data_IF_541701850708
#
_entry.id   IF_541701850708
#
_cell.length_a   1.000
_cell.length_b   1.000
_cell.length_c   1.000
_cell.angle_alpha   90.00
_cell.angle_beta   90.00
_cell.angle_gamma   90.00
#
_symmetry.space_group_name_H-M   'P 1'
#
loop_
_entity.id
_entity.type
_entity.pdbx_description
1 polymer ?
#
# COMPACT_ATOMS: atom_id res chain seq x y z
N UNK A 1 35.38 42.30 3.16
CA UNK A 1 35.24 41.06 2.87
C UNK A 1 34.57 39.87 3.80
N UNK A 2 33.98 39.31 2.72
CA UNK A 2 33.09 38.27 3.75
C UNK A 2 33.58 36.72 4.84
N UNK A 3 33.14 37.48 5.83
CA UNK A 3 33.64 36.87 6.93
C UNK A 3 33.15 35.06 6.64
N UNK A 4 34.34 33.94 7.36
CA UNK A 4 34.45 33.40 7.02
C UNK A 4 33.30 32.14 7.69
N UNK A 5 32.58 32.40 8.52
CA UNK A 5 31.15 32.47 8.80
C UNK A 5 30.17 32.37 8.30
N UNK A 6 29.95 33.44 7.59
CA UNK A 6 29.24 34.12 6.88
C UNK A 6 28.63 33.21 5.61
N UNK A 7 29.76 33.30 5.25
CA UNK A 7 30.16 32.17 3.85
C UNK A 7 29.82 30.74 4.37
N UNK A 8 30.02 30.03 5.61
CA UNK A 8 29.26 28.41 6.32
C UNK A 8 28.16 28.55 6.42
N UNK A 9 27.79 29.71 7.12
CA UNK A 9 26.21 29.42 7.30
C UNK A 9 25.17 29.53 6.19
N UNK A 10 25.55 30.61 5.18
CA UNK A 10 25.05 30.58 4.24
C UNK A 10 24.76 29.10 3.28
N UNK A 11 25.87 28.58 2.81
CA UNK A 11 26.20 27.38 2.47
C UNK A 11 25.05 26.42 3.22
N UNK A 12 24.98 26.27 4.90
CA UNK A 12 24.37 25.14 5.48
C UNK A 12 22.84 25.81 5.30
N UNK A 13 22.80 27.00 5.00
CA UNK A 13 21.03 27.18 5.13
C UNK A 13 20.30 27.06 3.59
N UNK A 14 21.31 27.36 2.63
CA UNK A 14 20.75 26.72 1.34
C UNK A 14 21.12 25.24 0.87
N UNK A 15 21.96 24.68 1.89
CA UNK A 15 21.62 23.26 1.88
C UNK A 15 20.14 22.64 2.46
N UNK A 16 20.36 23.02 3.77
CA UNK A 16 19.19 22.64 4.34
C UNK A 16 17.82 22.94 3.70
N UNK A 17 17.72 24.12 3.28
CA UNK A 17 16.63 24.39 2.30
C UNK A 17 16.52 23.49 0.99
N UNK A 18 17.65 23.41 0.17
CA UNK A 18 17.54 22.09 -0.57
C UNK A 18 16.71 20.88 -0.40
N UNK A 19 17.59 20.82 0.97
CA UNK A 19 17.01 19.08 1.32
C UNK A 19 15.39 18.83 1.71
N UNK A 20 15.10 20.13 2.31
CA UNK A 20 13.75 20.19 3.34
C UNK A 20 12.48 20.37 2.14
N UNK A 21 12.77 21.24 0.71
CA UNK A 21 12.39 21.47 -0.61
C UNK A 21 11.97 19.97 -1.13
N UNK A 22 13.29 19.30 -1.38
CA UNK A 22 13.59 18.30 -2.08
C UNK A 22 12.04 17.12 -2.44
N UNK A 23 11.20 16.41 -0.56
CA UNK A 23 10.23 15.72 -1.21
C UNK A 23 8.77 16.79 -2.21
N UNK A 24 8.94 18.13 -1.36
CA UNK A 24 7.81 18.88 -2.26
C UNK A 24 8.62 19.23 -3.56
N UNK A 25 9.38 19.31 -4.23
CA UNK A 25 9.76 19.04 -5.46
C UNK A 25 9.54 17.81 -6.37
N UNK A 26 9.34 16.66 -5.31
CA UNK A 26 9.31 15.51 -6.09
C UNK A 26 7.58 14.86 -6.08
N UNK A 27 7.39 15.65 -5.22
CA UNK A 27 5.64 15.48 -5.34
C UNK A 27 5.04 15.93 -6.56
N UNK A 28 5.36 15.20 -7.82
CA UNK A 28 4.40 15.36 -9.08
C UNK A 28 3.01 14.57 -8.71
N UNK A 29 2.18 14.92 -8.92
CA UNK A 29 0.92 14.72 -8.78
C UNK A 29 0.98 12.98 -8.95
N UNK A 30 0.94 12.44 -7.83
CA UNK A 30 0.97 11.17 -8.08
C UNK A 30 -1.06 10.72 -8.12
N UNK A 31 -0.96 10.19 -8.93
CA UNK A 31 -2.98 9.57 -9.05
C UNK A 31 -2.61 8.27 -8.11
N UNK A 32 -3.40 8.71 -7.21
CA UNK A 32 -3.99 7.92 -5.79
C UNK A 32 -4.11 6.16 -6.78
N UNK A 33 -3.32 5.59 -6.18
CA UNK A 33 -2.84 3.90 -6.39
C UNK A 33 -4.26 3.54 -6.16
N UNK A 34 -5.04 3.60 -5.50
CA UNK A 34 -5.94 3.48 -5.26
C UNK A 34 -7.34 4.46 -5.15
N UNK A 35 -8.11 4.29 -6.00
CA UNK A 35 -9.32 4.91 -6.48
C UNK A 35 -10.53 4.92 -5.85
N UNK A 36 -10.68 4.82 -4.74
CA UNK A 36 -12.59 4.34 -4.53
C UNK A 36 -13.36 4.69 -5.35
N UNK A 37 -13.28 5.29 -6.02
CA UNK A 37 -14.49 5.44 -7.32
C UNK A 37 -14.16 4.43 -8.43
N UNK A 38 -12.87 3.91 -8.76
CA UNK A 38 -13.00 3.11 -9.52
C UNK A 38 -13.26 1.67 -9.10
N UNK A 39 -14.11 1.09 -10.00
CA UNK A 39 -14.58 -0.55 -9.53
C UNK A 39 -13.30 -1.35 -9.18
N UNK A 40 -13.30 -1.99 -8.29
CA UNK A 40 -12.58 -3.23 -7.78
C UNK A 40 -12.33 -3.98 -8.92
N UNK A 41 -10.88 -4.33 -9.41
CA UNK A 41 -11.19 -5.65 -10.71
C UNK A 41 -11.46 -6.89 -10.16
N UNK A 42 -12.33 -7.42 -11.00
CA UNK A 42 -13.08 -8.72 -10.62
C UNK A 42 -11.79 -9.66 -10.42
N UNK A 43 -10.61 -9.36 -10.19
CA UNK A 43 -9.90 -10.22 -9.22
C UNK A 43 -9.84 -10.43 -7.72
N UNK A 44 -10.36 -8.78 -7.15
CA UNK A 44 -10.49 -8.16 -5.90
C UNK A 44 -12.36 -8.70 -5.68
N UNK A 45 -12.63 -8.47 -6.16
CA UNK A 45 -14.62 -8.61 -5.98
C UNK A 45 -15.06 -10.18 -6.65
N UNK A 46 -14.48 -11.10 -7.32
CA UNK A 46 -14.68 -12.20 -7.60
C UNK A 46 -14.50 -12.90 -6.66
N UNK A 47 -15.05 -13.07 -5.31
CA UNK A 47 -15.35 -14.28 -4.81
C UNK A 47 -16.26 -15.29 -4.82
N UNK A 48 -15.60 -16.12 -5.79
CA UNK A 48 -16.17 -17.96 -5.82
C UNK A 48 -16.48 -18.41 -4.24
N UNK A 49 -17.67 -19.37 -4.45
CA UNK A 49 -18.33 -19.81 -3.44
C UNK A 49 -17.16 -20.23 -2.56
N UNK A 50 -15.77 -20.37 -2.68
CA UNK A 50 -14.82 -21.00 -2.12
C UNK A 50 -13.46 -20.04 -2.06
N UNK A 51 -13.51 -18.85 -0.66
CA UNK A 51 -12.34 -18.30 -0.60
C UNK A 51 -11.59 -19.43 0.75
N UNK A 52 -10.67 -19.15 -0.49
CA UNK A 52 -9.23 -19.88 0.84
C UNK A 52 -8.79 -18.81 1.93
N UNK A 53 -9.87 -18.88 2.45
CA UNK A 53 -9.21 -18.75 3.88
C UNK A 53 -8.28 -20.01 4.18
N UNK A 54 -7.30 -20.05 4.18
CA UNK A 54 -6.21 -21.54 4.59
C UNK A 54 -6.20 -22.63 5.32
N UNK A 55 -7.45 -21.93 5.98
CA UNK A 55 -7.89 -23.39 6.66
C UNK A 55 -8.56 -24.89 5.49
N UNK A 56 -7.86 -25.91 5.66
CA UNK A 56 -8.89 -27.16 5.81
C UNK A 56 -9.89 -27.19 6.50
N UNK A 57 -11.00 -26.51 6.01
CA UNK A 57 -12.27 -26.89 6.65
C UNK A 57 -12.72 -28.09 7.00
N UNK A 58 -12.51 -29.10 8.05
CA UNK A 58 -12.82 -30.59 8.26
C UNK A 58 -13.74 -31.04 7.62
N UNK A 59 -13.90 -32.00 6.65
CA UNK A 59 -14.94 -33.45 6.89
C UNK A 59 -15.58 -33.48 5.05
N UNK A 60 -15.69 -33.88 4.25
CA UNK A 60 -16.95 -35.46 3.79
C UNK A 60 -17.27 -35.70 5.14
N UNK A 61 -18.89 -35.11 5.38
CA UNK A 61 -19.30 -35.84 6.64
C UNK A 61 -19.55 -37.19 6.14
N UNK A 62 -18.60 -37.99 6.32
CA UNK A 62 -18.69 -39.51 6.50
C UNK A 62 -19.34 -40.02 7.32
N UNK A 63 -20.98 -40.35 7.02
CA UNK A 63 -21.86 -41.18 7.66
C UNK A 63 -22.87 -41.15 7.13
N UNK A 64 -23.29 -41.51 5.92
CA UNK A 64 -24.85 -42.24 5.83
C UNK A 64 -25.29 -43.06 5.07
N UNK A 65 -24.59 -44.07 6.05
CA UNK A 65 -25.49 -45.11 5.98
C UNK A 65 -26.30 -45.45 7.20
N UNK A 66 -27.69 -45.35 6.39
CA UNK A 66 -28.94 -45.55 6.98
C UNK A 66 -29.93 -46.30 5.76
N UNK A 67 -29.16 -47.13 5.25
CA UNK A 67 -30.69 -48.51 4.72
C UNK A 67 -31.41 -48.82 6.13
N UNK A 68 -32.89 -48.82 6.32
CA UNK A 68 -33.15 -49.67 6.68
C UNK A 68 -35.15 -49.02 6.45
N UNK A 69 -35.57 -49.84 5.98
CA UNK A 69 -36.99 -50.48 5.50
C UNK A 69 -37.77 -49.33 4.98
#
# INVERSE_FOLDING_TARGET
>A
MVSRNAATALGLAAFAACGLAFPFFLRRNTEPMIDASKALPPQAVMRGPYINTGSKDVGPDGSRSSSST
#
